data_IF_187559559568
#
_entry.id   IF_187559559568
#
_cell.length_a   1.000
_cell.length_b   1.000
_cell.length_c   1.000
_cell.angle_alpha   90.00
_cell.angle_beta   90.00
_cell.angle_gamma   90.00
#
_symmetry.space_group_name_H-M   'P 1'
#
loop_
_entity.id
_entity.type
_entity.pdbx_description
1 polymer ?
#
# COMPACT_ATOMS: atom_id res chain seq x y z
N UNK A 1 -4.70 24.19 -16.87
CA UNK A 1 -3.81 23.08 -16.76
C UNK A 1 -3.31 23.17 -15.73
N UNK A 2 -4.35 22.62 -14.56
CA UNK A 2 -3.45 22.69 -12.77
C UNK A 2 -1.84 22.00 -13.37
N UNK A 3 -0.67 22.27 -12.69
CA UNK A 3 0.09 22.01 -12.71
C UNK A 3 0.09 20.30 -11.90
N UNK A 4 1.20 19.69 -11.96
CA UNK A 4 1.65 18.38 -11.85
C UNK A 4 0.68 17.95 -10.37
N UNK A 5 0.39 17.16 -10.08
CA UNK A 5 -0.26 16.85 -8.75
C UNK A 5 1.01 16.59 -7.80
N UNK A 6 1.13 17.24 -6.48
CA UNK A 6 2.32 16.29 -5.59
C UNK A 6 1.85 15.43 -4.96
N UNK A 7 2.66 14.57 -5.18
CA UNK A 7 2.62 13.21 -4.81
C UNK A 7 3.53 13.05 -3.57
N UNK A 8 3.77 12.76 -2.72
CA UNK A 8 4.20 12.27 -1.49
C UNK A 8 4.33 10.77 -1.52
N UNK A 9 5.73 10.49 -0.82
CA UNK A 9 6.10 8.23 -0.78
C UNK A 9 6.37 8.37 0.58
N UNK A 10 5.82 7.49 1.20
CA UNK A 10 6.22 6.95 2.27
C UNK A 10 5.93 5.52 2.58
N UNK A 11 6.92 4.52 3.78
CA UNK A 11 6.49 3.25 3.72
C UNK A 11 5.40 3.51 4.85
N UNK A 12 4.42 2.18 4.57
CA UNK A 12 3.62 2.03 5.56
C UNK A 12 3.56 1.40 7.36
N UNK A 13 3.21 1.76 8.10
CA UNK A 13 3.07 1.28 9.42
C UNK A 13 2.66 -0.19 9.17
N UNK A 14 2.95 -0.90 10.63
CA UNK A 14 2.49 -2.33 10.59
C UNK A 14 1.02 -2.31 10.79
N UNK A 15 0.03 -1.09 11.13
CA UNK A 15 -0.89 -1.05 11.78
C UNK A 15 -1.79 -0.42 10.44
N UNK A 16 -0.99 0.02 9.37
CA UNK A 16 -1.52 0.21 8.09
C UNK A 16 -0.98 -0.56 6.84
N UNK A 17 -0.80 -1.95 7.19
CA UNK A 17 -0.92 -2.58 6.04
C UNK A 17 -2.01 -3.38 5.17
N UNK A 18 -3.09 -3.38 6.27
CA UNK A 18 -4.16 -3.44 5.63
C UNK A 18 -4.67 -2.88 4.64
N UNK A 19 -4.60 -1.40 4.98
CA UNK A 19 -5.26 0.07 4.01
C UNK A 19 -4.53 -0.13 3.27
N UNK A 20 -2.72 0.39 2.97
CA UNK A 20 -2.06 -0.33 1.91
C UNK A 20 -2.32 -1.58 1.15
N UNK A 21 -2.42 -2.98 1.53
CA UNK A 21 -3.06 -3.70 0.32
C UNK A 21 -4.36 -3.22 -0.31
N UNK A 22 -5.42 -2.65 0.85
CA UNK A 22 -6.40 -2.22 0.11
C UNK A 22 -6.60 -1.14 -0.98
N UNK A 23 -5.49 -0.27 -1.21
CA UNK A 23 -5.72 0.64 -2.18
C UNK A 23 -4.77 -0.25 -3.31
N UNK A 24 -4.44 -1.33 -3.76
CA UNK A 24 -3.94 -1.88 -4.67
C UNK A 24 -5.03 -2.54 -5.26
N UNK A 25 -5.71 -3.38 -4.04
CA UNK A 25 -6.53 -4.66 -4.44
C UNK A 25 -7.63 -3.91 -5.10
N UNK A 26 -8.45 -3.14 -4.20
CA UNK A 26 -9.59 -2.11 -4.81
C UNK A 26 -9.55 -1.43 -6.33
N UNK A 27 -8.23 -1.49 -7.02
CA UNK A 27 -8.27 -1.06 -8.17
C UNK A 27 -8.70 -2.20 -8.82
N UNK A 28 -8.63 -3.90 -8.58
CA UNK A 28 -8.86 -4.37 -9.10
C UNK A 28 -10.54 -5.44 -8.56
N UNK A 29 -10.96 -4.56 -7.81
CA UNK A 29 -12.57 -5.00 -7.29
C UNK A 29 -12.39 -6.59 -6.29
N UNK A 30 -11.05 -6.26 -5.31
CA UNK A 30 -10.92 -7.29 -4.36
C UNK A 30 -10.75 -6.38 -2.99
N UNK A 31 -10.59 -7.00 -2.03
CA UNK A 31 -10.57 -6.72 -0.78
C UNK A 31 -9.89 -7.90 0.45
N UNK A 32 -8.93 -6.83 0.80
CA UNK A 32 -7.61 -8.07 1.98
C UNK A 32 -8.60 -8.24 3.05
N UNK A 33 -8.59 -9.47 3.55
CA UNK A 33 -9.22 -9.32 4.94
C UNK A 33 -8.41 -9.58 6.08
N UNK A 34 -8.58 -9.39 7.76
CA UNK A 34 -7.58 -9.04 8.40
C UNK A 34 -7.00 -10.63 8.64
N UNK A 35 -7.91 -11.79 8.60
CA UNK A 35 -6.78 -13.09 8.49
C UNK A 35 -5.91 -13.41 7.60
N UNK A 36 -6.13 -12.62 6.38
CA UNK A 36 -4.61 -12.36 4.74
C UNK A 36 -3.45 -11.95 5.57
N UNK A 37 -3.23 -10.87 6.49
CA UNK A 37 -2.40 -9.71 6.90
C UNK A 37 -0.97 -11.25 7.76
N UNK A 38 -1.43 -12.20 8.57
CA UNK A 38 -0.05 -12.60 8.85
C UNK A 38 0.66 -13.51 7.87
N UNK A 39 0.08 -13.89 6.28
CA UNK A 39 0.08 -14.53 5.55
C UNK A 39 1.52 -13.32 4.60
N UNK A 40 0.88 -11.88 4.56
CA UNK A 40 1.38 -10.93 3.94
C UNK A 40 2.84 -10.31 4.59
N UNK A 41 2.60 -10.38 5.84
CA UNK A 41 3.63 -10.41 6.53
C UNK A 41 4.84 -10.98 6.37
N UNK A 42 5.06 -12.62 6.01
CA UNK A 42 5.83 -13.91 5.81
C UNK A 42 6.38 -13.64 4.25
N UNK A 43 5.51 -12.89 3.48
CA UNK A 43 5.97 -12.43 2.13
C UNK A 43 6.68 -11.43 1.18
N UNK A 44 6.20 -10.15 2.41
CA UNK A 44 6.84 -8.64 1.96
C UNK A 44 7.63 -8.51 2.87
N UNK A 45 8.77 -7.17 2.40
CA UNK A 45 9.88 -7.11 3.19
C UNK A 45 9.27 -5.54 3.27
N UNK A 46 8.71 -5.32 4.76
CA UNK A 46 7.77 -4.17 4.89
C UNK A 46 8.52 -2.70 5.01
N UNK A 47 10.03 -3.21 5.07
CA UNK A 47 11.02 -2.07 5.18
C UNK A 47 10.91 -1.37 3.05
N UNK A 48 10.05 -2.49 2.50
CA UNK A 48 10.48 -2.33 1.08
C UNK A 48 8.52 -1.92 0.79
N UNK A 49 8.57 -1.31 1.37
CA UNK A 49 6.99 -1.02 0.99
C UNK A 49 6.85 0.46 0.26
N UNK A 50 6.27 0.66 -0.41
CA UNK A 50 6.29 1.92 -0.74
C UNK A 50 4.49 2.49 -0.66
N UNK A 51 4.25 3.34 -1.07
CA UNK A 51 2.72 4.29 -0.26
C UNK A 51 2.33 5.43 -0.74
N UNK A 52 1.82 5.75 -2.29
CA UNK A 52 1.59 7.27 -2.37
C UNK A 52 0.46 7.48 -2.16
N UNK A 53 0.55 9.17 -1.92
CA UNK A 53 -0.80 9.82 -1.83
C UNK A 53 -1.11 11.18 -2.47
N UNK A 54 -1.90 11.49 -2.36
CA UNK A 54 -1.91 12.87 -3.14
C UNK A 54 -2.94 13.57 -2.16
N UNK A 55 -2.47 14.46 -1.29
CA UNK A 55 -2.34 14.78 0.10
C UNK A 55 -2.93 13.78 1.36
N UNK A 56 -3.79 13.86 1.72
CA UNK A 56 -4.19 12.73 2.66
C UNK A 56 -4.97 11.40 1.98
N UNK A 57 -4.89 11.53 0.65
CA UNK A 57 -5.82 10.12 0.06
C UNK A 57 -4.57 9.14 -0.76
N UNK A 58 -4.74 7.94 -0.31
CA UNK A 58 -3.80 6.76 -0.63
C UNK A 58 -4.15 6.67 -2.63
N UNK A 59 -2.95 7.00 -3.08
CA UNK A 59 -3.39 6.92 -4.56
C UNK A 59 -2.79 5.42 -5.24
N UNK A 60 -1.61 4.66 -4.79
CA UNK A 60 -0.84 3.60 -5.06
C UNK A 60 0.10 3.04 -4.45
N UNK A 61 0.22 1.82 -4.36
CA UNK A 61 1.29 1.09 -3.79
C UNK A 61 2.26 0.39 -4.70
N UNK A 62 3.63 0.14 -3.93
CA UNK A 62 4.20 -0.94 -4.48
C UNK A 62 5.29 -1.64 -3.37
N UNK A 63 5.29 -2.92 -3.51
CA UNK A 63 6.00 -3.73 -2.64
C UNK A 63 7.07 -4.74 -3.06
N UNK A 64 7.94 -5.30 -2.64
CA UNK A 64 9.06 -5.96 -2.75
C UNK A 64 8.57 -7.19 -1.96
N UNK A 65 8.65 -8.20 -2.88
CA UNK A 65 8.51 -9.89 -2.43
C UNK A 65 10.05 -10.55 -2.02
N UNK A 66 9.63 -11.05 -0.58
CA UNK A 66 11.07 -11.82 -0.53
C UNK A 66 11.40 -13.33 -0.80
N UNK A 67 11.13 -13.97 -2.13
CA UNK A 67 10.93 -14.63 -2.48
C UNK A 67 12.98 -15.16 -2.71
#
# INVERSE_FOLDING_TARGET
MEGPATVTLRTPTDEELKPFFNTGAAAFGGEIKEEDIPRWRSVFDLDRLIWAFDGELPVATAAAHTF
#
